data_IF_658703967640
#
_entry.id   IF_658703967640
#
_cell.length_a   1.000
_cell.length_b   1.000
_cell.length_c   1.000
_cell.angle_alpha   90.00
_cell.angle_beta   90.00
_cell.angle_gamma   90.00
#
_symmetry.space_group_name_H-M   'P 1'
#
loop_
_entity.id
_entity.type
_entity.pdbx_description
1 polymer ?
#
# COMPACT_ATOMS: atom_id res chain seq x y z
N UNK A 1 3.34 4.22 8.34
CA UNK A 1 3.78 3.07 9.52
C UNK A 1 4.34 3.99 10.88
N UNK A 2 3.95 5.19 11.31
CA UNK A 2 4.51 5.37 12.63
C UNK A 2 3.86 4.38 13.68
N UNK A 3 2.71 4.52 13.47
CA UNK A 3 2.26 3.83 14.76
C UNK A 3 2.69 2.18 15.23
N UNK A 4 3.31 1.61 14.29
CA UNK A 4 3.62 0.23 14.30
C UNK A 4 5.20 0.43 14.57
N UNK A 5 5.82 1.49 14.58
CA UNK A 5 6.75 2.06 14.65
C UNK A 5 7.19 2.15 16.28
N UNK A 6 5.96 3.16 16.61
CA UNK A 6 6.34 3.64 18.66
C UNK A 6 5.74 2.46 19.37
N UNK A 7 4.47 1.43 18.29
CA UNK A 7 4.15 0.04 19.39
C UNK A 7 5.80 -0.96 19.70
N UNK A 8 6.42 -0.86 18.41
CA UNK A 8 7.62 -1.81 18.46
C UNK A 8 8.84 -1.02 19.74
N UNK A 9 9.08 0.20 19.58
CA UNK A 9 9.75 0.93 20.49
C UNK A 9 9.34 0.55 22.07
N UNK A 10 8.16 0.72 21.94
CA UNK A 10 7.63 0.69 23.29
C UNK A 10 7.72 -0.99 24.34
N UNK A 11 7.86 -1.58 23.22
CA UNK A 11 7.77 -3.12 23.47
C UNK A 11 9.02 -3.80 23.37
N UNK A 12 9.96 -3.00 22.99
CA UNK A 12 11.45 -3.23 22.82
C UNK A 12 11.81 -4.54 21.93
N UNK A 13 10.72 -4.67 20.51
CA UNK A 13 10.51 -5.56 20.08
C UNK A 13 11.40 -5.52 19.20
N UNK A 14 12.57 -6.22 18.31
CA UNK A 14 13.51 -6.44 17.64
C UNK A 14 12.82 -6.46 15.91
N UNK A 15 13.03 -5.49 15.37
CA UNK A 15 11.89 -5.21 14.27
C UNK A 15 13.12 -4.96 13.16
N UNK A 16 12.88 -5.66 11.97
CA UNK A 16 13.82 -5.15 10.79
C UNK A 16 12.99 -4.18 10.09
N UNK A 17 13.50 -2.94 9.91
CA UNK A 17 12.76 -1.48 9.39
C UNK A 17 11.74 -1.33 7.72
N UNK A 18 10.77 -1.01 7.97
CA UNK A 18 9.93 -0.86 6.77
C UNK A 18 10.87 -0.83 5.36
N UNK A 19 11.01 -1.84 4.65
CA UNK A 19 11.55 -2.33 3.58
C UNK A 19 9.92 -1.86 2.50
N UNK A 20 10.39 -0.62 1.53
CA UNK A 20 9.85 -0.32 0.39
C UNK A 20 10.03 -1.38 -0.35
N UNK A 21 9.10 -1.98 -1.04
CA UNK A 21 8.50 -3.21 -1.83
C UNK A 21 8.19 -2.45 -2.85
N UNK A 22 8.51 -2.56 -4.53
CA UNK A 22 8.13 -1.92 -5.66
C UNK A 22 6.66 -1.27 -5.60
N UNK A 23 6.44 -0.25 -5.77
CA UNK A 23 5.17 0.36 -5.88
C UNK A 23 4.11 -0.05 -7.11
N UNK A 24 3.18 -0.89 -7.41
CA UNK A 24 2.45 -1.79 -8.41
C UNK A 24 1.71 -0.69 -8.64
N UNK A 25 2.14 -0.43 -10.18
CA UNK A 25 1.55 0.58 -10.90
C UNK A 25 0.11 0.12 -11.66
N UNK A 26 -1.27 0.25 -11.71
CA UNK A 26 -2.39 -0.14 -12.40
C UNK A 26 -3.08 1.06 -13.24
N UNK A 27 -2.81 0.94 -14.69
CA UNK A 27 -3.46 2.14 -15.22
C UNK A 27 -4.17 1.17 -16.03
N UNK A 28 -5.50 2.12 -15.87
CA UNK A 28 -6.90 1.79 -16.57
C UNK A 28 -7.36 2.45 -17.62
N UNK A 29 -7.12 2.58 -18.61
CA UNK A 29 -7.61 3.78 -19.93
C UNK A 29 -9.56 3.41 -19.64
N UNK A 30 -10.29 3.70 -20.04
CA UNK A 30 -11.08 3.77 -20.10
C UNK A 30 -11.87 4.94 -21.10
N UNK A 31 -13.01 4.90 -21.51
CA UNK A 31 -13.96 5.71 -22.68
C UNK A 31 -14.62 6.77 -21.85
N UNK A 32 -14.87 7.88 -21.41
CA UNK A 32 -15.24 8.84 -20.63
C UNK A 32 -16.78 8.53 -21.06
N UNK A 33 -17.49 8.83 -22.33
CA UNK A 33 -18.86 8.96 -22.94
C UNK A 33 -18.84 7.16 -22.67
N UNK A 34 -20.37 6.53 -22.56
CA UNK A 34 -20.74 4.85 -22.56
C UNK A 34 -21.52 5.24 -23.80
N UNK A 35 -21.51 6.22 -25.04
CA UNK A 35 -22.30 6.07 -26.22
C UNK A 35 -21.51 6.64 -26.82
N UNK A 36 -21.70 5.61 -28.41
CA UNK A 36 -20.78 5.61 -29.57
C UNK A 36 -20.52 7.29 -30.15
N UNK A 37 -21.75 7.97 -30.01
CA UNK A 37 -21.93 9.59 -30.30
C UNK A 37 -21.20 10.58 -29.36
N UNK A 38 -20.38 11.19 -30.53
CA UNK A 38 -19.40 12.80 -29.46
C UNK A 38 -18.19 12.42 -29.65
N UNK A 39 -17.02 13.19 -29.35
CA UNK A 39 -15.58 13.24 -29.23
C UNK A 39 -15.02 12.06 -29.01
N UNK A 40 -14.26 11.28 -29.53
CA UNK A 40 -13.47 10.44 -28.24
C UNK A 40 -12.44 10.40 -27.84
N UNK A 41 -13.51 10.82 -26.59
CA UNK A 41 -12.29 11.35 -24.94
C UNK A 41 -12.65 10.09 -23.94
N UNK A 42 -10.97 10.21 -23.78
CA UNK A 42 -10.15 8.68 -22.90
C UNK A 42 -9.99 9.36 -21.67
N UNK A 43 -10.52 8.37 -20.40
CA UNK A 43 -9.86 8.93 -19.37
C UNK A 43 -8.98 8.08 -18.56
N UNK A 44 -7.34 8.62 -18.22
CA UNK A 44 -6.73 7.53 -17.66
C UNK A 44 -7.02 7.52 -15.80
N UNK A 45 -7.37 6.67 -15.90
CA UNK A 45 -6.92 5.67 -13.86
C UNK A 45 -6.13 5.54 -13.90
N UNK A 46 -5.39 5.74 -12.76
CA UNK A 46 -4.47 5.13 -12.26
C UNK A 46 -4.65 5.04 -11.28
N UNK A 47 -4.31 3.85 -10.18
CA UNK A 47 -4.26 2.93 -8.94
C UNK A 47 -2.69 2.38 -8.50
N UNK A 48 -1.94 2.73 -7.25
CA UNK A 48 -0.62 3.41 -6.99
C UNK A 48 -0.96 2.46 -5.68
N UNK A 49 0.04 1.29 -5.65
CA UNK A 49 -0.54 0.12 -4.71
C UNK A 49 1.19 0.24 -4.08
N UNK A 50 1.25 0.93 -2.56
CA UNK A 50 2.25 0.94 -2.07
C UNK A 50 2.62 -0.37 -1.19
N UNK A 51 3.57 -1.22 -1.38
CA UNK A 51 3.39 -1.71 -0.17
C UNK A 51 5.19 -1.92 0.84
N UNK A 52 4.67 -2.37 2.12
CA UNK A 52 5.75 -2.35 2.69
C UNK A 52 5.45 -3.19 3.48
N UNK A 53 6.99 -3.78 3.88
CA UNK A 53 7.46 -5.07 4.85
C UNK A 53 7.91 -4.37 5.50
N UNK A 54 7.26 -5.40 7.26
CA UNK A 54 7.84 -4.85 8.47
C UNK A 54 8.33 -6.49 8.90
N UNK A 55 9.22 -6.91 9.33
CA UNK A 55 10.13 -8.07 9.76
C UNK A 55 10.03 -7.81 11.54
N UNK A 56 8.66 -8.68 11.93
CA UNK A 56 9.01 -8.25 13.33
C UNK A 56 9.23 -9.72 13.73
N UNK A 57 10.90 -9.67 14.60
CA UNK A 57 10.67 -11.16 15.70
C UNK A 57 9.65 -11.36 16.81
N UNK A 58 8.58 -11.31 16.71
CA UNK A 58 7.70 -11.40 18.14
C UNK A 58 7.99 -12.38 18.71
N UNK A 59 7.98 -12.98 19.82
CA UNK A 59 7.58 -14.06 20.72
C UNK A 59 6.00 -13.61 21.02
N UNK A 60 5.21 -15.31 21.50
CA UNK A 60 3.83 -15.39 21.33
C UNK A 60 2.67 -14.47 22.18
N UNK A 61 3.85 -13.29 22.96
CA UNK A 61 2.55 -12.45 23.70
C UNK A 61 2.11 -11.13 23.00
N UNK A 62 2.83 -10.78 21.57
CA UNK A 62 2.75 -9.58 20.91
C UNK A 62 1.92 -9.21 19.51
N UNK A 63 1.01 -10.58 19.44
CA UNK A 63 0.10 -9.92 18.32
C UNK A 63 -1.36 -9.72 19.20
N UNK A 64 -1.71 -9.67 20.44
CA UNK A 64 -3.09 -9.56 21.05
C UNK A 64 -3.29 -8.18 21.45
N UNK A 65 -2.57 -7.06 20.51
CA UNK A 65 -3.28 -5.86 21.04
C UNK A 65 -3.49 -4.88 19.56
#
# INVERSE_FOLDING_TARGET
CQQIEEVCKQTGIKKFGPIPLPTKRLVVPVRKSPCGEGTSTWAKYEMRLHKRLIDIIAGERSMHY
#
